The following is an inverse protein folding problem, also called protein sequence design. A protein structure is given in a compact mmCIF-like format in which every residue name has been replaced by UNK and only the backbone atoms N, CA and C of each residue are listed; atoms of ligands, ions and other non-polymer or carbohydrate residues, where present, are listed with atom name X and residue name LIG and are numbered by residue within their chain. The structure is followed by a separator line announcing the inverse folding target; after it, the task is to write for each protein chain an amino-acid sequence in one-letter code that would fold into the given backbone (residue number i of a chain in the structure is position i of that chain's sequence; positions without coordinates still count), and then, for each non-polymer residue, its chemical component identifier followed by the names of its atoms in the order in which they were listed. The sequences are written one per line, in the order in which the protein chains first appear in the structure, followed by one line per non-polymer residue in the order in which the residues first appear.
data_IF_017618285362
#
_entry.id   IF_017618285362
#
_cell.length_a   1.000
_cell.length_b   1.000
_cell.length_c   1.000
_cell.angle_alpha   90.00
_cell.angle_beta   90.00
_cell.angle_gamma   90.00
#
_symmetry.space_group_name_H-M   'P 1'
#
loop_
_entity.id
_entity.type
_entity.pdbx_description
1 polymer ?
#
# COMPACT_ATOMS: atom_id res chain seq x y z
N UNK A 1 -8.43 14.40 7.17
CA UNK A 1 -9.97 13.23 7.71
C UNK A 1 -10.16 12.69 8.74
N UNK A 2 -11.46 13.06 9.32
CA UNK A 2 -11.26 12.20 11.40
C UNK A 2 -12.20 11.31 11.02
N UNK A 3 -11.90 10.08 11.34
CA UNK A 3 -11.84 8.83 11.64
C UNK A 3 -12.83 8.35 12.99
N UNK A 4 -13.91 8.26 13.00
CA UNK A 4 -14.42 7.78 14.72
C UNK A 4 -15.01 6.85 14.51
N UNK A 5 -14.64 5.30 15.57
CA UNK A 5 -15.04 4.02 15.98
C UNK A 5 -15.80 4.58 17.20
N UNK A 6 -17.19 4.78 17.49
CA UNK A 6 -18.53 4.93 18.31
C UNK A 6 -19.36 3.52 18.45
N UNK A 7 -19.85 3.56 19.87
CA UNK A 7 -20.98 2.59 19.85
C UNK A 7 -22.04 3.92 19.86
N UNK A 8 -23.35 3.29 20.24
CA UNK A 8 -24.45 4.21 20.33
C UNK A 8 -24.61 5.31 21.87
N UNK A 9 -23.64 4.88 22.57
CA UNK A 9 -23.28 5.59 23.89
C UNK A 9 -22.25 6.50 24.24
N UNK A 10 -21.14 6.02 23.45
CA UNK A 10 -19.74 7.15 23.17
C UNK A 10 -18.98 6.33 22.09
N UNK A 11 -18.08 7.77 22.03
CA UNK A 11 -16.99 7.18 20.76
C UNK A 11 -15.74 6.82 21.81
N UNK A 12 -15.41 5.31 21.22
CA UNK A 12 -14.21 4.31 21.27
C UNK A 12 -13.12 4.79 21.35
N UNK A 13 -12.84 5.24 19.46
CA UNK A 13 -11.57 5.71 19.36
C UNK A 13 -12.02 7.03 18.39
N UNK A 14 -10.74 7.81 17.66
CA UNK A 14 -11.25 9.21 17.21
C UNK A 14 -9.21 8.97 16.77
N UNK A 15 -9.46 8.99 15.43
CA UNK A 15 -7.81 9.22 14.83
C UNK A 15 -7.80 10.12 13.16
N UNK A 16 -7.23 11.32 12.88
CA UNK A 16 -6.85 11.94 12.36
C UNK A 16 -6.01 11.51 10.93
N UNK A 17 -6.09 11.49 10.00
CA UNK A 17 -5.35 11.46 8.97
C UNK A 17 -5.37 12.18 7.98
N UNK A 18 -4.30 12.51 7.04
CA UNK A 18 -4.42 13.87 5.72
C UNK A 18 -5.33 12.49 4.72
N UNK A 19 -5.58 14.02 4.13
CA UNK A 19 -6.67 13.60 2.80
C UNK A 19 -5.82 13.71 1.49
N UNK A 20 -5.82 12.67 1.20
CA UNK A 20 -5.11 12.52 -0.11
C UNK A 20 -6.36 13.12 -1.46
N UNK A 21 -5.42 14.18 -2.47
CA UNK A 21 -5.97 14.76 -3.45
C UNK A 21 -6.08 13.46 -4.48
N UNK A 22 -6.31 12.63 -4.33
CA UNK A 22 -6.53 11.06 -5.09
C UNK A 22 -7.71 10.54 -5.31
N UNK A 23 -8.03 10.03 -6.28
CA UNK A 23 -9.32 9.15 -6.62
C UNK A 23 -9.10 7.80 -6.29
N UNK A 24 -9.31 6.61 -5.42
CA UNK A 24 -8.90 5.36 -5.38
C UNK A 24 -9.51 4.33 -5.04
N UNK A 25 -9.31 2.81 -6.29
CA UNK A 25 -10.27 2.06 -6.65
C UNK A 25 -9.93 1.07 -5.50
N UNK A 26 -10.63 0.67 -4.06
CA UNK A 26 -10.27 -0.56 -3.82
C UNK A 26 -9.86 -0.25 -2.16
N UNK A 27 -10.04 1.25 -2.01
CA UNK A 27 -9.75 1.85 -0.32
C UNK A 27 -10.55 0.98 0.31
N UNK A 28 -12.06 1.22 -0.16
CA UNK A 28 -12.62 0.53 1.43
C UNK A 28 -12.42 -0.96 1.42
N UNK A 29 -12.15 -1.68 0.72
CA UNK A 29 -12.14 -3.07 0.45
C UNK A 29 -10.61 -3.61 0.90
N UNK A 30 -9.78 -2.74 0.75
CA UNK A 30 -8.38 -2.91 1.68
C UNK A 30 -8.51 -2.29 3.36
N UNK A 31 -9.34 -1.41 3.87
CA UNK A 31 -9.33 -1.22 4.83
C UNK A 31 -10.22 -2.42 6.00
N UNK A 32 -11.45 -3.11 4.98
CA UNK A 32 -11.84 -4.03 5.25
C UNK A 32 -11.70 -5.59 5.46
N UNK A 33 -10.75 -5.74 4.40
CA UNK A 33 -9.64 -6.84 4.72
C UNK A 33 -9.02 -6.91 5.67
N UNK A 34 -8.11 -5.58 5.88
CA UNK A 34 -7.03 -5.43 7.06
C UNK A 34 -7.90 -5.33 8.49
N UNK A 35 -8.61 -4.67 8.90
CA UNK A 35 -9.32 -5.20 9.73
C UNK A 35 -10.08 -6.35 10.35
N UNK A 36 -10.52 -7.14 9.35
CA UNK A 36 -11.19 -8.39 9.33
C UNK A 36 -10.18 -9.62 9.87
N UNK A 37 -9.00 -9.45 9.01
CA UNK A 37 -7.73 -9.91 9.47
C UNK A 37 -7.50 -9.97 10.92
N UNK A 38 -7.10 -8.90 11.21
CA UNK A 38 -6.65 -8.31 12.52
C UNK A 38 -7.67 -9.03 13.96
N UNK A 39 -9.05 -8.72 13.42
CA UNK A 39 -10.02 -9.39 14.58
C UNK A 39 -10.23 -11.07 14.20
N UNK A 40 -10.13 -11.20 12.95
CA UNK A 40 -9.50 -12.87 13.20
C UNK A 40 -8.52 -13.93 13.92
N UNK A 41 -7.52 -12.58 13.75
CA UNK A 41 -6.36 -13.13 14.73
C UNK A 41 -6.51 -12.63 16.54
N UNK A 42 -7.62 -12.22 16.49
CA UNK A 42 -8.08 -12.20 18.04
C UNK A 42 -7.56 -10.92 18.71
N UNK A 43 -7.29 -9.62 17.69
CA UNK A 43 -7.13 -7.94 18.33
C UNK A 43 -8.47 -7.96 18.53
N UNK A 44 -8.42 -7.13 19.74
CA UNK A 44 -9.72 -6.44 20.11
C UNK A 44 -10.21 -5.13 19.22
N UNK A 45 -10.99 -4.61 19.44
CA UNK A 45 -11.40 -4.02 18.50
C UNK A 45 -11.16 -2.48 17.98
N UNK A 46 -10.55 -1.62 19.38
CA UNK A 46 -9.91 -0.39 19.17
C UNK A 46 -8.43 -0.75 18.04
N UNK A 47 -8.27 -1.80 18.78
CA UNK A 47 -6.67 -1.88 18.37
C UNK A 47 -6.75 -2.46 16.80
N UNK A 48 -7.56 -3.25 16.40
CA UNK A 48 -7.42 -3.70 14.95
C UNK A 48 -8.25 -2.41 14.41
N UNK A 49 -9.23 -1.30 14.93
CA UNK A 49 -9.18 -0.62 13.89
C UNK A 49 -8.13 0.64 13.81
N UNK A 50 -6.96 0.51 14.80
CA UNK A 50 -5.86 1.70 14.44
C UNK A 50 -5.35 1.26 13.33
N UNK A 51 -4.98 -0.32 13.87
CA UNK A 51 -3.67 -0.82 13.32
C UNK A 51 -4.41 -1.12 11.67
N UNK A 52 -5.59 -1.61 11.25
CA UNK A 52 -5.94 -1.17 9.76
C UNK A 52 -6.34 -0.05 9.31
N UNK A 53 -6.63 0.89 10.21
CA UNK A 53 -6.10 2.52 9.37
C UNK A 53 -4.80 2.75 9.21
N UNK A 54 -4.00 2.77 9.95
CA UNK A 54 -2.35 3.01 9.69
C UNK A 54 -2.09 2.09 8.73
N UNK A 55 -2.63 1.12 8.56
CA UNK A 55 -2.28 0.20 7.23
C UNK A 55 -2.51 0.47 5.69
N UNK A 56 -4.23 1.04 5.69
CA UNK A 56 -4.37 1.89 4.75
C UNK A 56 -3.57 3.31 4.44
N UNK A 57 -3.32 3.80 5.27
CA UNK A 57 -2.66 5.21 4.91
C UNK A 57 -1.45 4.93 4.57
N UNK A 58 -0.56 3.83 5.19
CA UNK A 58 0.63 3.21 4.66
C UNK A 58 0.14 2.99 2.90
N UNK A 59 -0.72 2.29 2.69
CA UNK A 59 -0.98 1.33 1.35
C UNK A 59 -1.38 2.83 0.33
N UNK A 60 -1.90 3.46 0.27
CA UNK A 60 -2.90 4.98 -0.03
C UNK A 60 -1.32 5.43 -0.43
N UNK A 61 -0.58 5.79 0.18
CA UNK A 61 0.91 6.14 0.52
C UNK A 61 1.38 5.96 -0.48
N UNK A 62 2.00 4.36 -0.50
CA UNK A 62 2.27 3.63 -1.72
C UNK A 62 1.48 3.21 -2.87
N UNK A 63 0.86 3.68 -2.80
CA UNK A 63 -0.25 3.40 -4.03
C UNK A 63 -0.39 3.92 -5.47
N UNK A 64 -0.33 3.33 -6.34
CA UNK A 64 -0.08 3.04 -8.08
C UNK A 64 -0.72 3.40 -8.92
N UNK A 65 0.09 3.73 -9.80
CA UNK A 65 -1.71 4.40 -10.92
C UNK A 65 -1.41 3.23 -12.56
N UNK A 66 -2.19 2.16 -12.42
CA UNK A 66 -2.49 1.50 -13.29
C UNK A 66 -2.42 1.53 -14.92
N UNK A 67 -1.86 2.21 -15.74
CA UNK A 67 -2.30 2.97 -17.05
C UNK A 67 -3.06 4.05 -16.95
N UNK A 68 -4.22 4.75 -17.43
CA UNK A 68 -4.96 5.97 -17.20
C UNK A 68 -6.44 5.67 -16.05
N UNK A 69 -6.04 5.01 -15.09
CA UNK A 69 -6.96 4.50 -14.45
C UNK A 69 -7.17 5.48 -13.20
N UNK A 70 -8.09 4.77 -12.14
CA UNK A 70 -8.12 5.05 -10.72
C UNK A 70 -6.81 4.62 -10.18
N UNK A 71 -5.93 5.32 -9.09
CA UNK A 71 -4.90 4.61 -8.38
C UNK A 71 -5.30 3.52 -7.13
N UNK A 72 -4.66 2.34 -7.80
CA UNK A 72 -4.88 1.33 -6.71
C UNK A 72 -3.92 1.42 -5.04
N UNK A 73 -4.17 1.17 -4.29
CA UNK A 73 -3.40 1.26 -2.90
C UNK A 73 -2.56 -0.57 -2.98
N UNK A 74 -1.34 0.15 -2.69
CA UNK A 74 0.33 -0.97 -2.98
C UNK A 74 -0.39 -1.75 -1.09
N UNK A 75 -1.05 -2.85 -1.35
CA UNK A 75 -0.82 -3.66 -0.31
C UNK A 75 0.24 -4.30 0.21
N UNK A 76 1.41 -4.27 -0.48
CA UNK A 76 2.39 -5.15 -0.56
C UNK A 76 3.68 -3.82 -0.47
N UNK A 77 3.35 -2.56 0.50
CA UNK A 77 4.37 -1.31 0.36
C UNK A 77 5.46 -1.75 1.38
N UNK A 78 5.71 -3.07 1.85
CA UNK A 78 6.35 -3.64 3.09
C UNK A 78 7.55 -4.53 2.33
N UNK A 79 6.86 -5.06 0.94
CA UNK A 79 7.37 -6.08 0.61
C UNK A 79 8.78 -5.50 -0.85
N UNK A 80 8.38 -4.50 -0.69
CA UNK A 80 9.31 -3.81 -2.08
C UNK A 80 10.77 -4.06 -1.51
N UNK A 81 11.88 -4.32 -2.59
CA UNK A 81 13.71 -4.36 -2.41
C UNK A 81 14.12 -3.09 -2.34
N UNK A 82 15.07 -3.06 -2.01
CA UNK A 82 15.70 -2.14 -1.44
C UNK A 82 16.24 -1.43 -2.79
N UNK A 83 16.29 -1.78 -4.08
CA UNK A 83 17.10 -1.54 -5.30
C UNK A 83 15.69 -0.59 -5.90
N UNK A 84 14.50 -0.41 -5.73
CA UNK A 84 13.57 0.13 -5.97
C UNK A 84 13.83 1.70 -5.71
N UNK A 85 14.19 2.35 -4.79
CA UNK A 85 14.53 3.69 -4.32
C UNK A 85 15.51 4.88 -5.15
N UNK A 86 16.16 4.04 -5.99
CA UNK A 86 16.61 4.71 -6.93
C UNK A 86 15.78 5.45 -8.23
N UNK A 87 15.09 7.04 -7.42
CA UNK A 87 14.89 7.76 -8.44
C UNK A 87 15.69 7.41 -10.03
N UNK A 88 15.04 7.04 -11.18
CA UNK A 88 15.81 6.68 -12.37
C UNK A 88 16.74 8.00 -12.77
N UNK A 89 17.85 7.55 -12.22
CA UNK A 89 19.35 8.46 -13.26
C UNK A 89 19.11 8.17 -14.81
N UNK A 90 18.82 9.09 -15.66
CA UNK A 90 18.66 8.74 -16.99
C UNK A 90 19.64 8.01 -17.79
N UNK A 91 19.70 6.82 -18.85
CA UNK A 91 20.35 6.27 -18.71
C UNK A 91 21.98 5.95 -19.42
N UNK A 92 22.60 6.12 -18.92
CA UNK A 92 24.33 5.60 -20.08
C UNK A 92 25.18 5.38 -19.33
N UNK A 93 25.30 3.77 -19.91
CA UNK A 93 26.21 2.48 -19.24
C UNK A 93 26.53 1.45 -19.84
N UNK A 94 26.63 0.91 -20.94
CA UNK A 94 26.74 0.04 -21.41
C UNK A 94 28.00 -1.06 -20.93
N UNK A 95 27.26 -2.26 -20.18
CA UNK A 95 28.67 -3.24 -20.38
C UNK A 95 28.08 -4.29 -19.70
N UNK A 96 28.35 -5.34 -21.18
CA UNK A 96 27.66 -6.75 -21.24
C UNK A 96 28.63 -8.29 -20.71
N UNK A 97 28.51 -8.42 -19.47
CA UNK A 97 28.93 -9.76 -18.95
C UNK A 97 28.59 -9.86 -17.84
N UNK A 98 28.03 -10.60 -16.86
CA UNK A 98 28.76 -11.65 -16.43
C UNK A 98 26.97 -13.11 -16.11
N UNK A 99 27.56 -14.22 -16.44
CA UNK A 99 26.78 -15.54 -16.39
C UNK A 99 26.45 -16.11 -15.59
N UNK A 100 25.50 -15.89 -14.01
CA UNK A 100 25.01 -17.01 -13.89
C UNK A 100 23.44 -17.13 -13.85
N UNK A 101 22.69 -18.08 -14.10
CA UNK A 101 21.25 -18.18 -15.00
C UNK A 101 20.83 -18.91 -13.31
N UNK A 102 20.53 -17.64 -12.84
CA UNK A 102 19.10 -17.96 -11.75
C UNK A 102 17.92 -18.29 -12.25
N UNK A 103 16.71 -19.00 -11.91
CA UNK A 103 15.71 -19.59 -12.47
C UNK A 103 15.50 -18.26 -13.14
N UNK A 104 14.24 -17.94 -14.17
CA UNK A 104 13.63 -17.25 -14.81
C UNK A 104 12.68 -16.61 -13.22
N UNK A 105 12.95 -15.55 -12.99
CA UNK A 105 12.58 -14.46 -11.76
C UNK A 105 11.76 -13.86 -12.89
N UNK A 106 10.47 -14.11 -12.48
CA UNK A 106 9.18 -13.52 -13.13
C UNK A 106 9.01 -12.27 -13.02
N UNK A 107 10.24 -11.61 -13.62
CA UNK A 107 10.74 -10.27 -13.23
C UNK A 107 9.05 -9.34 -14.47
N UNK A 108 7.61 -9.71 -14.16
CA UNK A 108 6.57 -8.69 -13.89
C UNK A 108 7.00 -7.03 -13.75
N UNK A 109 7.02 -6.28 -14.09
CA UNK A 109 7.28 -4.95 -13.69
C UNK A 109 6.37 -4.52 -12.48
N UNK A 110 6.98 -4.25 -11.25
CA UNK A 110 6.29 -4.15 -10.27
C UNK A 110 5.48 -2.45 -10.47
N UNK A 111 4.12 -2.57 -10.93
CA UNK A 111 3.25 -1.42 -11.51
C UNK A 111 4.23 -0.54 -11.92
N UNK A 112 5.61 -0.43 -12.78
CA UNK A 112 6.16 0.66 -13.71
C UNK A 112 4.87 0.51 -15.29
N UNK A 113 4.16 1.22 -15.60
CA UNK A 113 3.76 1.99 -16.72
C UNK A 113 4.32 2.99 -17.26
N UNK A 114 5.29 2.79 -17.46
CA UNK A 114 5.99 4.36 -17.77
C UNK A 114 4.97 5.43 -19.06
N UNK A 115 4.93 6.76 -18.36
CA UNK A 115 4.66 7.54 -19.25
C UNK A 115 4.80 9.19 -18.67
#
# INVERSE_FOLDING_TARGET
IDNVLATPQAVLYSEKFERFEAVFAGAGDTLTAALSALLANGHNLQAATSQALTYLDHSLNAGFHPGMGNIVPDRLFWAQSEDDDEESPDEGGDDPDDTVLPLPTFDLPTHGTKH
#
